data_IF_009009413095
#
_entry.id   IF_009009413095
#
_cell.length_a   1.000
_cell.length_b   1.000
_cell.length_c   1.000
_cell.angle_alpha   90.00
_cell.angle_beta   90.00
_cell.angle_gamma   90.00
#
_symmetry.space_group_name_H-M   'P 1'
#
loop_
_entity.id
_entity.type
_entity.pdbx_description
1 polymer ?
#
# COMPACT_ATOMS: atom_id res chain seq x y z
N UNK A 1 -8.14 -9.96 -36.75
CA UNK A 1 -9.05 -10.37 -36.57
C UNK A 1 -9.49 -11.39 -35.28
N UNK A 2 -9.90 -10.62 -34.42
CA UNK A 2 -10.11 -11.88 -33.11
C UNK A 2 -11.12 -12.75 -33.38
N UNK A 3 -11.10 -13.87 -32.85
CA UNK A 3 -12.23 -15.16 -33.57
C UNK A 3 -12.39 -16.21 -31.87
N UNK A 4 -11.72 -15.95 -30.91
CA UNK A 4 -11.88 -16.79 -30.15
C UNK A 4 -13.16 -15.76 -28.71
N UNK A 5 -14.10 -16.57 -28.92
CA UNK A 5 -14.96 -15.92 -27.60
C UNK A 5 -14.60 -16.35 -26.00
N UNK A 6 -14.61 -15.14 -25.45
CA UNK A 6 -13.48 -15.33 -24.04
C UNK A 6 -14.60 -15.04 -22.80
N UNK A 7 -15.37 -15.91 -22.07
CA UNK A 7 -15.80 -15.67 -21.33
C UNK A 7 -14.78 -15.51 -19.59
N UNK A 8 -15.68 -14.15 -19.32
CA UNK A 8 -14.82 -13.39 -17.79
C UNK A 8 -14.82 -13.96 -16.59
N UNK A 9 -14.25 -14.60 -16.07
CA UNK A 9 -14.03 -15.83 -14.64
C UNK A 9 -14.06 -14.59 -13.87
N UNK A 10 -15.31 -14.90 -13.04
CA UNK A 10 -15.49 -14.31 -11.48
C UNK A 10 -14.07 -13.85 -11.15
N UNK A 11 -13.97 -12.60 -10.89
CA UNK A 11 -12.56 -12.09 -10.05
C UNK A 11 -12.32 -12.57 -8.75
N UNK A 12 -11.52 -12.93 -8.65
CA UNK A 12 -10.07 -13.51 -7.28
C UNK A 12 -10.76 -11.79 -6.74
N UNK A 13 -11.10 -11.80 -5.56
CA UNK A 13 -10.55 -10.18 -4.68
C UNK A 13 -8.85 -10.26 -4.25
N UNK A 14 -8.61 -9.36 -4.25
CA UNK A 14 -7.45 -9.41 -2.99
C UNK A 14 -7.55 -9.20 -2.17
N UNK A 15 -6.52 -10.12 -1.18
CA UNK A 15 -7.26 -9.70 0.53
C UNK A 15 -7.20 -8.01 0.98
N UNK A 16 -8.06 -7.62 2.07
CA UNK A 16 -8.09 -6.39 2.17
C UNK A 16 -6.88 -6.80 3.87
N UNK A 17 -6.58 -5.13 3.63
CA UNK A 17 -5.25 -5.45 4.79
C UNK A 17 -6.07 -3.85 5.05
N UNK A 18 -6.28 -4.07 6.42
CA UNK A 18 -6.41 -3.13 7.68
C UNK A 18 -5.66 -1.53 7.07
N UNK A 19 -6.28 -0.57 7.13
CA UNK A 19 -5.36 0.77 6.88
C UNK A 19 -5.20 1.50 8.38
N UNK A 20 -5.72 0.77 9.26
CA UNK A 20 -5.75 1.54 10.92
C UNK A 20 -4.42 1.39 11.35
N UNK A 21 -4.00 2.62 11.82
CA UNK A 21 -2.48 2.80 12.73
C UNK A 21 -2.47 1.55 13.82
N UNK A 22 -1.22 0.93 13.51
CA UNK A 22 -0.88 -0.21 14.73
C UNK A 22 -0.28 0.78 16.11
N UNK A 23 -0.48 0.75 17.13
CA UNK A 23 -0.38 1.78 18.11
C UNK A 23 0.26 0.81 19.32
N UNK A 24 1.59 0.47 19.14
CA UNK A 24 2.30 0.16 20.07
C UNK A 24 2.80 0.81 21.83
N UNK A 25 2.04 -0.23 22.47
CA UNK A 25 1.93 0.60 24.38
C UNK A 25 3.33 0.81 24.38
N UNK A 26 3.21 1.63 25.18
CA UNK A 26 4.71 2.31 25.83
C UNK A 26 4.90 1.26 26.95
N UNK A 27 6.10 1.03 27.53
CA UNK A 27 6.77 0.16 28.48
C UNK A 27 5.93 0.30 30.18
N UNK A 28 5.73 -0.87 31.12
CA UNK A 28 5.08 -0.58 32.11
C UNK A 28 6.32 0.76 32.67
N UNK A 29 5.41 1.24 33.69
CA UNK A 29 6.53 2.35 34.55
C UNK A 29 6.95 2.17 35.68
N UNK A 30 8.46 2.53 35.48
CA UNK A 30 9.13 2.05 37.09
C UNK A 30 7.54 2.67 38.39
N UNK A 31 8.17 1.40 39.25
CA UNK A 31 7.32 1.63 40.74
C UNK A 31 7.77 2.58 41.33
N UNK A 32 7.82 3.69 41.36
CA UNK A 32 7.98 5.10 42.02
C UNK A 32 7.76 4.89 43.57
N UNK A 33 6.16 4.16 43.97
CA UNK A 33 5.07 4.36 44.71
C UNK A 33 6.01 3.60 45.96
N UNK A 34 6.47 2.54 46.01
CA UNK A 34 7.40 1.91 46.72
C UNK A 34 8.21 2.77 47.35
N UNK A 35 8.70 3.43 46.86
CA UNK A 35 10.14 4.11 47.22
C UNK A 35 10.11 4.93 48.63
N UNK A 36 9.10 5.75 48.81
CA UNK A 36 8.70 6.42 50.61
C UNK A 36 8.37 5.50 51.56
N UNK A 37 7.55 4.57 50.82
CA UNK A 37 7.23 3.77 51.60
C UNK A 37 8.13 2.53 52.10
N UNK A 38 9.24 2.06 51.47
CA UNK A 38 10.54 1.61 51.94
C UNK A 38 11.50 2.08 52.84
N UNK A 39 11.92 3.47 52.33
CA UNK A 39 12.84 4.25 53.03
C UNK A 39 11.88 4.63 54.59
N UNK A 40 10.87 4.60 54.74
CA UNK A 40 9.88 4.59 55.81
C UNK A 40 9.57 3.40 56.36
N UNK A 41 9.53 2.42 55.75
CA UNK A 41 10.16 0.78 56.22
C UNK A 41 11.31 0.18 57.00
N UNK A 42 12.33 1.05 56.20
CA UNK A 42 13.79 0.64 56.98
C UNK A 42 14.14 1.88 57.87
N UNK A 43 13.53 3.02 57.63
CA UNK A 43 14.05 4.17 58.44
C UNK A 43 13.62 4.11 60.12
N UNK A 44 11.84 3.62 59.56
CA UNK A 44 11.57 3.74 61.38
C UNK A 44 12.10 2.45 62.54
N UNK A 45 11.79 1.40 61.85
CA UNK A 45 13.09 0.43 62.78
C UNK A 45 14.33 1.16 63.78
N UNK A 46 15.21 1.59 62.11
CA UNK A 46 16.24 1.87 62.72
C UNK A 46 16.27 3.42 63.78
N UNK A 47 15.18 4.31 63.74
CA UNK A 47 14.85 5.33 64.13
C UNK A 47 14.49 5.39 65.88
N UNK A 48 13.30 4.38 65.51
CA UNK A 48 13.12 3.63 66.74
C UNK A 48 14.06 2.96 67.99
N UNK A 49 15.11 1.59 67.40
CA UNK A 49 16.08 1.20 68.27
C UNK A 49 16.96 2.31 68.68
N UNK A 50 17.30 3.62 68.10
CA UNK A 50 18.32 4.33 68.17
C UNK A 50 17.50 5.57 69.56
N UNK A 51 16.11 5.79 69.52
CA UNK A 51 15.69 6.70 70.11
C UNK A 51 15.32 5.86 71.84
N UNK A 52 15.15 4.02 70.95
CA UNK A 52 15.01 3.29 72.58
C UNK A 52 16.25 2.71 73.25
N UNK A 53 17.27 3.29 72.57
CA UNK A 53 18.66 2.68 73.02
C UNK A 53 18.97 4.30 73.86
N UNK A 54 19.14 5.74 73.55
CA UNK A 54 19.29 6.72 73.90
C UNK A 54 18.08 6.89 75.36
N UNK A 55 17.13 6.37 75.28
CA UNK A 55 16.09 6.80 76.40
C UNK A 55 16.57 5.61 77.57
N UNK A 56 17.45 4.64 76.91
CA UNK A 56 17.55 3.64 78.36
C UNK A 56 18.85 4.02 79.00
N UNK A 57 19.99 4.93 78.06
CA UNK A 57 21.26 5.25 78.85
C UNK A 57 20.70 6.76 79.29
N UNK A 58 19.59 7.61 79.18
CA UNK A 58 19.42 8.30 79.81
C UNK A 58 18.22 8.71 81.14
N UNK A 59 17.20 6.84 81.07
CA UNK A 59 16.62 6.95 82.70
C UNK A 59 17.61 5.59 82.56
N UNK A 60 18.40 5.46 84.20
CA UNK A 60 19.03 4.38 84.97
C UNK A 60 17.80 3.53 85.51
N UNK A 61 17.37 2.90 84.42
CA UNK A 61 16.60 1.45 85.15
C UNK A 61 17.10 0.47 85.38
N UNK A 62 16.53 -0.42 86.14
CA UNK A 62 16.81 -1.70 86.90
C UNK A 62 17.51 -2.76 85.20
N UNK A 63 18.24 -3.37 85.90
CA UNK A 63 19.05 -4.61 85.04
C UNK A 63 18.29 -4.91 83.76
N UNK A 64 17.33 -5.81 84.74
CA UNK A 64 15.95 -7.23 84.06
C UNK A 64 15.45 -6.09 82.81
N UNK A 65 15.15 -4.90 83.18
CA UNK A 65 14.72 -4.08 82.30
C UNK A 65 15.11 -3.77 80.58
N UNK A 66 16.58 -3.28 80.96
CA UNK A 66 17.30 -3.07 80.14
C UNK A 66 17.44 -4.57 78.67
N UNK A 67 18.14 -5.46 79.88
CA UNK A 67 18.17 -7.16 79.08
C UNK A 67 17.00 -7.20 78.08
N UNK A 68 15.59 -7.53 78.87
CA UNK A 68 14.17 -7.28 77.91
C UNK A 68 14.04 -6.50 76.26
N UNK A 69 14.27 -5.22 77.06
CA UNK A 69 14.59 -4.39 75.80
C UNK A 69 15.29 -4.32 74.63
N UNK A 70 17.10 -4.83 75.14
CA UNK A 70 17.45 -5.25 73.95
C UNK A 70 16.88 -6.56 73.24
N UNK A 71 16.26 -7.35 73.84
CA UNK A 71 16.39 -8.89 72.95
C UNK A 71 14.83 -8.31 71.86
N UNK A 72 14.48 -7.05 72.53
CA UNK A 72 13.11 -6.76 71.93
C UNK A 72 13.60 -6.23 70.40
N UNK A 73 14.90 -5.14 70.77
CA UNK A 73 14.88 -4.41 69.21
C UNK A 73 15.73 -5.39 68.63
N UNK A 74 16.58 -6.44 69.32
CA UNK A 74 17.84 -7.22 68.49
C UNK A 74 16.49 -7.70 67.44
N UNK A 75 15.25 -8.62 67.99
CA UNK A 75 14.59 -9.45 67.24
C UNK A 75 13.89 -8.56 66.26
N UNK A 76 13.36 -7.11 66.53
CA UNK A 76 12.58 -6.27 65.96
C UNK A 76 13.71 -5.93 64.50
N UNK A 77 14.84 -5.90 64.41
CA UNK A 77 15.75 -5.68 63.44
C UNK A 77 16.26 -7.17 62.52
N UNK A 78 15.97 -7.66 63.28
CA UNK A 78 16.32 -9.38 62.76
C UNK A 78 14.92 -9.72 61.36
N UNK A 79 13.72 -9.21 62.20
CA UNK A 79 12.76 -9.16 61.43
C UNK A 79 12.53 -8.11 60.31
N UNK A 80 12.66 -6.69 60.32
CA UNK A 80 12.91 -6.00 59.42
C UNK A 80 13.70 -6.48 58.33
N UNK A 81 14.89 -6.87 59.12
CA UNK A 81 16.01 -7.09 57.58
C UNK A 81 15.54 -8.33 56.98
N UNK A 82 14.65 -8.98 57.30
CA UNK A 82 14.15 -10.48 56.79
C UNK A 82 13.10 -9.94 55.37
N UNK A 83 11.98 -8.95 56.32
CA UNK A 83 11.35 -8.48 55.69
C UNK A 83 11.64 -7.58 54.42
N UNK A 84 12.78 -6.86 54.64
CA UNK A 84 13.49 -6.17 53.68
C UNK A 84 14.36 -6.73 52.32
N UNK A 85 15.03 -7.63 53.10
CA UNK A 85 15.25 -9.01 51.91
C UNK A 85 14.75 -10.03 51.11
N UNK A 86 13.03 -10.19 51.88
CA UNK A 86 12.19 -10.70 51.00
C UNK A 86 11.22 -10.09 49.80
N UNK A 87 11.13 -8.88 50.25
CA UNK A 87 10.53 -7.56 49.31
C UNK A 87 11.50 -7.00 48.36
N UNK A 88 12.52 -6.87 48.71
CA UNK A 88 13.74 -6.84 47.29
C UNK A 88 13.81 -7.80 46.59
N UNK A 89 13.86 -9.36 47.14
CA UNK A 89 13.41 -10.68 46.06
C UNK A 89 12.17 -10.39 45.23
N UNK A 90 11.22 -9.98 45.93
CA UNK A 90 10.29 -10.12 45.28
C UNK A 90 9.95 -8.75 44.16
N UNK A 91 10.16 -7.65 44.70
CA UNK A 91 10.26 -6.53 43.64
C UNK A 91 11.27 -6.85 42.47
N UNK A 92 12.30 -7.35 42.71
CA UNK A 92 13.19 -7.96 41.33
C UNK A 92 12.93 -8.96 40.75
N UNK A 93 12.04 -10.02 41.01
CA UNK A 93 11.51 -10.88 40.54
C UNK A 93 10.02 -10.36 39.79
N UNK A 94 9.27 -9.48 40.49
CA UNK A 94 8.14 -8.58 39.42
C UNK A 94 8.25 -7.50 38.41
N UNK A 95 9.72 -6.95 38.53
CA UNK A 95 10.41 -6.04 37.74
C UNK A 95 10.86 -7.24 36.34
N UNK A 96 11.41 -8.38 37.10
CA UNK A 96 11.87 -9.24 35.67
C UNK A 96 10.93 -9.50 34.62
N UNK A 97 9.66 -10.42 35.75
CA UNK A 97 8.60 -10.69 35.13
C UNK A 97 7.48 -9.62 34.24
N UNK A 98 7.86 -8.62 34.47
CA UNK A 98 6.91 -7.45 33.81
C UNK A 98 7.87 -7.07 32.10
N UNK A 99 9.00 -6.95 32.89
CA UNK A 99 10.05 -6.60 31.68
C UNK A 99 10.06 -8.00 30.90
N UNK A 100 9.76 -9.21 30.85
CA UNK A 100 9.61 -10.24 30.22
C UNK A 100 8.55 -10.45 29.74
N UNK A 101 7.51 -10.46 30.35
CA UNK A 101 5.90 -10.10 29.72
C UNK A 101 5.89 -8.52 28.58
N UNK A 102 6.24 -7.78 28.73
CA UNK A 102 6.59 -6.30 27.42
C UNK A 102 7.07 -7.16 26.24
N UNK A 103 8.63 -7.76 26.68
CA UNK A 103 8.94 -7.88 25.46
C UNK A 103 8.20 -9.27 24.79
N UNK A 104 7.86 -9.92 25.62
CA UNK A 104 6.96 -11.29 24.56
C UNK A 104 5.97 -10.06 23.91
N UNK A 105 5.39 -9.65 24.80
CA UNK A 105 4.35 -8.04 23.55
C UNK A 105 4.69 -7.84 22.95
N UNK A 106 6.17 -7.33 22.80
CA UNK A 106 6.79 -6.76 21.82
C UNK A 106 6.89 -7.51 20.71
N UNK A 107 7.53 -9.09 20.97
CA UNK A 107 7.28 -10.31 19.74
C UNK A 107 6.02 -10.14 19.21
N UNK A 108 4.88 -10.66 20.27
CA UNK A 108 3.49 -10.90 19.66
C UNK A 108 3.25 -9.47 18.37
N UNK A 109 3.18 -8.62 18.89
CA UNK A 109 3.08 -7.45 17.93
C UNK A 109 3.97 -7.62 16.87
N UNK A 110 5.55 -7.70 16.94
CA UNK A 110 5.99 -7.80 15.27
C UNK A 110 5.37 -9.35 14.68
N UNK A 111 5.24 -9.91 15.46
CA UNK A 111 4.06 -11.49 14.21
C UNK A 111 3.36 -10.61 13.80
N UNK A 112 2.37 -10.25 14.56
CA UNK A 112 1.10 -9.70 14.21
C UNK A 112 1.24 -8.46 12.77
N UNK A 113 2.32 -7.60 12.75
CA UNK A 113 3.02 -6.58 11.96
C UNK A 113 3.33 -7.30 10.55
N UNK A 114 4.23 -8.65 10.72
CA UNK A 114 4.78 -9.28 9.91
C UNK A 114 3.44 -10.38 8.90
N UNK A 115 2.27 -10.68 9.42
CA UNK A 115 1.45 -11.06 9.36
C UNK A 115 0.34 -9.58 8.36
N UNK A 116 0.71 -8.79 8.57
CA UNK A 116 0.06 -7.74 7.45
C UNK A 116 0.70 -7.40 6.91
N UNK A 117 2.11 -7.30 6.74
CA UNK A 117 3.16 -7.35 5.68
C UNK A 117 2.43 -8.51 4.66
N UNK A 118 2.85 -9.57 5.04
CA UNK A 118 2.86 -10.69 4.09
C UNK A 118 1.50 -10.63 3.20
N UNK A 119 0.32 -10.07 4.09
CA UNK A 119 -0.83 -9.49 3.43
C UNK A 119 -1.07 -8.14 2.51
N UNK A 120 -0.05 -7.84 2.51
CA UNK A 120 -0.29 -6.11 1.50
C UNK A 120 0.75 -6.80 0.66
N UNK A 121 1.97 -7.83 0.51
CA UNK A 121 2.92 -7.94 -0.37
C UNK A 121 1.57 -8.92 -1.09
N UNK A 122 1.00 -9.81 -0.59
CA UNK A 122 0.07 -10.73 -1.40
C UNK A 122 -0.85 -9.73 -1.94
N UNK A 123 -1.75 -8.68 -1.77
CA UNK A 123 -2.22 -7.96 -2.28
C UNK A 123 -1.34 -6.95 -3.08
N UNK A 124 -0.44 -6.80 -3.20
CA UNK A 124 0.70 -5.72 -4.25
C UNK A 124 0.89 -6.56 -5.17
N UNK A 125 1.11 -8.13 -4.91
CA UNK A 125 1.48 -9.14 -6.42
C UNK A 125 0.53 -9.31 -6.83
N UNK A 126 -0.89 -9.35 -6.36
CA UNK A 126 -2.11 -10.11 -6.98
C UNK A 126 -2.33 -8.39 -8.06
N UNK A 127 -2.42 -6.91 -7.44
CA UNK A 127 -2.84 -5.89 -7.88
C UNK A 127 -2.15 -5.60 -9.39
N UNK A 128 -0.47 -5.81 -9.11
CA UNK A 128 0.67 -4.87 -9.52
C UNK A 128 2.05 -6.16 -9.95
N UNK A 129 1.68 -6.85 -10.78
CA UNK A 129 2.08 -7.77 -11.44
C UNK A 129 3.28 -7.56 -12.14
N UNK A 130 5.15 -7.99 -12.03
CA UNK A 130 5.94 -7.53 -12.68
C UNK A 130 5.70 -7.79 -14.36
N UNK A 131 6.58 -7.05 -15.30
CA UNK A 131 6.55 -7.65 -16.83
C UNK A 131 6.87 -8.97 -17.24
N UNK A 132 7.40 -9.65 -16.40
CA UNK A 132 7.57 -11.27 -16.78
C UNK A 132 6.24 -11.92 -16.12
N UNK A 133 5.73 -11.45 -15.02
CA UNK A 133 4.20 -12.42 -14.38
C UNK A 133 3.07 -11.64 -15.26
N UNK A 134 2.90 -10.36 -16.14
CA UNK A 134 2.31 -10.61 -17.04
C UNK A 134 2.49 -10.95 -18.37
N UNK A 135 3.41 -11.51 -19.05
CA UNK A 135 3.52 -12.68 -19.70
C UNK A 135 3.03 -14.20 -19.31
N UNK A 136 3.45 -14.08 -18.51
CA UNK A 136 3.05 -15.62 -17.53
C UNK A 136 1.23 -15.91 -18.07
N UNK A 137 0.86 -14.70 -16.76
CA UNK A 137 -0.68 -14.23 -16.95
C UNK A 137 -1.07 -14.66 -18.50
N UNK A 138 -0.75 -13.84 -19.37
CA UNK A 138 -1.19 -14.03 -20.96
C UNK A 138 -1.00 -15.49 -21.38
N UNK A 139 0.26 -16.15 -21.38
CA UNK A 139 0.86 -17.67 -21.91
C UNK A 139 -0.36 -18.42 -21.22
N UNK A 140 -0.79 -18.10 -19.89
CA UNK A 140 -1.61 -19.33 -19.48
C UNK A 140 -2.99 -18.82 -19.76
N UNK A 141 -3.53 -17.74 -19.97
CA UNK A 141 -5.17 -17.38 -19.81
C UNK A 141 -5.47 -17.20 -18.75
N UNK A 142 -4.90 -16.64 -17.90
CA UNK A 142 -5.64 -16.32 -16.58
C UNK A 142 -6.02 -14.89 -15.87
N UNK A 143 -6.58 -14.84 -15.57
CA UNK A 143 -6.69 -13.05 -14.84
C UNK A 143 -6.80 -11.91 -15.98
N UNK A 144 -7.32 -12.48 -17.13
CA UNK A 144 -7.35 -11.71 -18.19
C UNK A 144 -8.79 -11.13 -17.99
N UNK A 145 -8.75 -9.26 -18.33
CA UNK A 145 -9.74 -8.72 -17.80
C UNK A 145 -10.52 -8.98 -17.14
N UNK A 146 -9.99 -8.97 -15.85
CA UNK A 146 -10.69 -9.09 -14.83
C UNK A 146 -10.87 -8.07 -13.92
N UNK A 147 -10.55 -7.01 -14.59
CA UNK A 147 -11.42 -5.54 -13.75
C UNK A 147 -12.15 -4.78 -14.11
N UNK A 148 -13.36 -4.72 -13.48
CA UNK A 148 -14.45 -3.80 -14.30
C UNK A 148 -14.29 -2.34 -14.33
N UNK A 149 -15.34 -2.06 -14.85
CA UNK A 149 -15.29 -0.01 -15.10
C UNK A 149 -15.91 0.57 -13.55
N UNK A 150 -16.49 -0.60 -13.09
CA UNK A 150 -16.91 -0.45 -11.69
C UNK A 150 -15.97 -0.76 -10.77
N UNK A 151 -15.10 -1.07 -10.77
CA UNK A 151 -13.96 -1.62 -9.50
C UNK A 151 -13.19 -0.48 -9.20
N UNK A 152 -12.97 -0.18 -7.74
CA UNK A 152 -12.30 0.91 -7.61
C UNK A 152 -10.84 1.03 -8.00
N UNK A 153 -10.00 -0.48 -8.54
CA UNK A 153 -8.88 0.01 -9.01
C UNK A 153 -8.63 -0.46 -10.67
N UNK A 154 -9.91 -0.17 -11.04
CA UNK A 154 -10.04 0.21 -12.66
C UNK A 154 -8.94 1.12 -12.86
N UNK A 155 -7.92 0.84 -14.54
CA UNK A 155 -7.11 1.75 -14.35
C UNK A 155 -5.80 2.36 -13.42
N UNK A 156 -5.80 0.95 -12.40
CA UNK A 156 -4.67 1.29 -11.52
C UNK A 156 -3.44 0.52 -12.21
N UNK A 157 -2.53 1.56 -12.76
CA UNK A 157 -1.68 0.71 -13.43
C UNK A 157 -0.08 0.67 -12.29
N UNK A 158 1.06 0.10 -12.45
CA UNK A 158 2.07 -0.13 -11.69
C UNK A 158 3.31 0.84 -12.66
N UNK A 159 3.68 1.79 -12.15
CA UNK A 159 4.92 2.34 -13.19
C UNK A 159 6.44 2.31 -12.48
N UNK A 160 6.85 1.36 -12.04
CA UNK A 160 8.06 1.03 -11.32
C UNK A 160 7.96 0.56 -9.91
N UNK A 161 9.35 0.21 -9.16
CA UNK A 161 8.95 -0.17 -8.01
C UNK A 161 10.32 0.46 -7.24
N UNK A 162 9.93 0.92 -5.60
CA UNK A 162 10.74 2.12 -4.91
C UNK A 162 9.97 1.90 -3.71
N UNK A 163 10.94 2.58 -2.84
CA UNK A 163 10.21 2.95 -1.16
C UNK A 163 9.14 3.54 -1.08
N UNK A 164 7.89 2.89 -0.55
CA UNK A 164 6.95 3.02 -0.05
C UNK A 164 6.57 3.27 1.76
N UNK A 165 5.86 4.36 1.49
CA UNK A 165 5.40 4.06 2.89
C UNK A 165 4.38 3.04 3.79
N UNK A 166 4.63 2.59 4.54
CA UNK A 166 3.81 1.53 4.85
C UNK A 166 2.20 1.85 5.31
N UNK A 167 1.29 1.01 4.84
CA UNK A 167 0.00 1.37 4.39
C UNK A 167 -0.83 1.87 6.01
N UNK A 168 -0.47 0.93 6.88
CA UNK A 168 -0.94 1.19 8.46
C UNK A 168 0.14 1.17 9.43
N UNK A 169 0.41 2.63 9.46
CA UNK A 169 1.32 2.95 10.15
C UNK A 169 1.85 2.67 11.14
N UNK A 170 3.10 2.27 11.94
CA UNK A 170 3.14 1.67 13.19
C UNK A 170 3.23 2.46 14.36
N UNK A 171 2.99 3.27 14.97
CA UNK A 171 3.04 4.40 15.72
C UNK A 171 3.06 3.65 16.96
N UNK A 172 4.33 4.31 17.79
CA UNK A 172 4.27 4.42 19.53
C UNK A 172 3.31 5.30 20.42
N UNK A 173 2.75 4.90 20.96
CA UNK A 173 1.58 5.54 22.45
C UNK A 173 2.59 6.51 22.62
N UNK A 174 2.06 7.68 22.60
CA UNK A 174 2.55 9.20 23.09
C UNK A 174 3.24 8.79 25.06
N UNK A 175 4.47 9.63 24.98
CA UNK A 175 4.72 9.61 26.31
C UNK A 175 4.67 10.54 26.82
N UNK A 176 3.94 10.94 28.11
CA UNK A 176 3.50 11.96 28.76
C UNK A 176 5.19 11.96 29.22
N UNK A 177 5.51 13.30 29.17
CA UNK A 177 6.86 13.79 29.84
C UNK A 177 6.87 13.94 31.33
N UNK A 178 5.82 14.76 31.82
CA UNK A 178 5.28 14.43 33.15
C UNK A 178 4.92 13.16 33.90
N UNK A 179 5.02 12.28 32.99
CA UNK A 179 4.34 11.00 33.67
C UNK A 179 5.23 10.01 34.28
N UNK A 180 5.09 8.94 34.89
CA UNK A 180 6.01 8.24 35.38
C UNK A 180 7.27 7.55 34.75
N UNK A 181 8.39 7.89 35.40
CA UNK A 181 9.65 7.56 34.70
C UNK A 181 9.75 5.98 33.93
N UNK A 182 9.84 5.61 32.79
CA UNK A 182 10.15 4.12 31.91
C UNK A 182 11.09 3.65 31.66
N UNK A 183 11.37 2.46 31.61
CA UNK A 183 12.48 1.43 31.33
C UNK A 183 12.89 1.74 30.34
N UNK A 184 14.04 2.68 30.02
CA UNK A 184 15.01 2.96 29.03
C UNK A 184 15.25 2.05 28.05
N UNK A 185 15.64 0.98 28.23
CA UNK A 185 15.73 -0.45 27.66
C UNK A 185 14.21 -0.75 26.30
N UNK A 186 13.37 -0.87 27.74
CA UNK A 186 12.23 -1.12 27.10
C UNK A 186 11.86 -0.09 25.84
N UNK A 187 11.36 1.33 26.22
CA UNK A 187 10.89 2.05 25.40
C UNK A 187 11.98 1.42 24.00
N UNK A 188 13.78 2.16 24.20
CA UNK A 188 14.03 1.55 23.25
C UNK A 188 13.73 0.53 22.35
N UNK A 189 13.35 -0.40 22.66
CA UNK A 189 13.48 -1.82 22.19
C UNK A 189 12.11 -1.56 21.55
N UNK A 190 10.56 -1.02 21.83
CA UNK A 190 9.66 0.08 21.07
C UNK A 190 9.94 0.60 20.30
N UNK A 191 10.44 1.65 20.50
CA UNK A 191 10.78 2.40 19.41
C UNK A 191 11.52 2.05 18.39
N UNK A 192 12.59 0.91 18.53
CA UNK A 192 13.83 0.04 17.23
C UNK A 192 12.29 -0.34 16.86
N UNK A 193 11.41 -1.57 16.96
CA UNK A 193 10.33 -1.82 16.86
C UNK A 193 9.10 -1.14 15.45
N UNK A 194 9.21 0.10 16.07
CA UNK A 194 8.77 1.34 15.27
C UNK A 194 9.44 1.73 13.98
N UNK A 195 11.07 2.03 14.29
CA UNK A 195 11.71 2.49 13.29
C UNK A 195 11.91 1.40 12.21
N UNK A 196 11.69 0.08 12.40
CA UNK A 196 11.98 -1.02 11.74
C UNK A 196 10.82 -0.73 10.23
N UNK A 197 9.41 -1.15 11.15
CA UNK A 197 8.61 -0.53 10.04
C UNK A 197 8.28 0.32 9.29
N UNK A 198 9.12 1.80 9.72
CA UNK A 198 8.22 2.97 9.25
C UNK A 198 8.61 3.21 7.70
N UNK A 199 8.71 2.59 7.28
CA UNK A 199 9.56 2.62 5.69
C UNK A 199 9.92 1.39 5.29
N UNK A 200 8.91 0.81 3.87
CA UNK A 200 9.32 -0.57 3.07
C UNK A 200 10.70 0.52 1.96
N UNK A 201 11.42 -0.61 2.00
CA UNK A 201 12.35 -0.34 1.39
C UNK A 201 12.10 -0.49 -0.38
N UNK A 202 11.17 -1.26 -0.93
CA UNK A 202 10.78 -1.51 -1.76
C UNK A 202 9.40 -1.83 -2.08
N UNK A 203 8.76 -1.53 -3.14
CA UNK A 203 6.98 -1.94 -3.83
C UNK A 203 6.64 -1.47 -4.73
N UNK A 204 5.81 -1.73 -5.46
CA UNK A 204 5.03 -1.23 -6.52
C UNK A 204 4.53 0.24 -6.47
N UNK A 205 5.23 1.18 -7.39
CA UNK A 205 4.01 2.36 -7.18
C UNK A 205 3.12 2.37 -8.70
N UNK A 206 1.81 2.88 -7.89
CA UNK A 206 1.07 3.06 -8.84
C UNK A 206 0.93 4.09 -9.13
N UNK A 207 -0.14 4.19 -10.17
CA UNK A 207 -0.79 5.46 -10.64
C UNK A 207 -2.31 5.25 -10.92
N UNK A 208 -3.40 5.83 -10.66
CA UNK A 208 -4.93 5.75 -10.87
C UNK A 208 -4.99 6.26 -12.35
N UNK A 209 -4.62 5.91 -14.04
CA UNK A 209 -4.87 6.96 -15.00
C UNK A 209 -6.80 7.27 -15.26
N UNK A 210 -7.53 6.57 -14.45
CA UNK A 210 -8.58 6.66 -14.57
C UNK A 210 -8.83 8.29 -13.32
N UNK A 211 -8.49 8.62 -13.26
CA UNK A 211 -8.54 9.98 -11.72
C UNK A 211 -7.72 11.13 -12.09
N UNK A 212 -6.15 10.30 -12.75
CA UNK A 212 -5.26 11.07 -13.47
C UNK A 212 -5.42 12.57 -14.39
N UNK A 213 -6.44 12.03 -15.85
CA UNK A 213 -6.93 12.79 -17.06
C UNK A 213 -5.43 12.85 -17.51
N UNK A 214 -4.68 14.08 -17.50
CA UNK A 214 -3.43 14.32 -18.09
C UNK A 214 -1.80 13.98 -17.21
N UNK A 215 -1.25 12.88 -17.67
CA UNK A 215 -0.37 12.12 -16.94
C UNK A 215 1.26 12.34 -17.74
N UNK A 216 1.86 13.49 -17.11
CA UNK A 216 3.69 13.39 -18.11
C UNK A 216 4.38 12.51 -17.47
N UNK A 217 4.80 11.55 -18.51
CA UNK A 217 5.86 10.64 -17.83
C UNK A 217 7.00 11.05 -18.44
N UNK A 218 8.18 11.63 -17.50
CA UNK A 218 9.38 12.67 -18.12
C UNK A 218 10.86 11.93 -17.90
N UNK A 219 11.78 11.69 -18.89
CA UNK A 219 13.09 11.31 -18.90
C UNK A 219 13.62 10.84 -20.30
N UNK A 220 14.08 9.58 -20.35
CA UNK A 220 15.29 9.60 -21.79
C UNK A 220 14.09 8.88 -22.14
N UNK A 221 13.93 9.53 -23.61
CA UNK A 221 13.22 8.75 -24.44
C UNK A 221 12.60 6.56 -24.40
N UNK A 222 13.53 6.52 -24.16
CA UNK A 222 13.67 4.87 -24.48
C UNK A 222 13.16 4.58 -22.99
N UNK A 223 13.76 4.84 -21.81
CA UNK A 223 13.38 4.73 -20.60
C UNK A 223 11.75 4.82 -20.47
N UNK A 224 11.08 5.73 -20.82
CA UNK A 224 9.98 6.36 -20.67
C UNK A 224 9.39 5.55 -21.15
N UNK A 225 9.21 5.09 -22.70
CA UNK A 225 8.49 4.11 -23.40
C UNK A 225 8.45 2.70 -22.76
N UNK A 226 9.82 2.29 -22.19
CA UNK A 226 9.60 1.37 -21.18
C UNK A 226 8.59 1.70 -20.46
N UNK A 227 8.51 2.67 -19.45
CA UNK A 227 6.82 2.94 -18.51
C UNK A 227 6.14 3.15 -19.32
N UNK A 228 5.87 3.38 -20.44
CA UNK A 228 4.48 3.86 -20.77
C UNK A 228 4.02 2.23 -21.60
N UNK A 229 4.51 1.66 -22.22
CA UNK A 229 4.81 0.45 -22.62
C UNK A 229 4.25 -0.70 -21.47
N UNK A 230 4.75 -0.99 -20.42
CA UNK A 230 4.74 -1.48 -19.18
C UNK A 230 2.91 -0.89 -18.75
N UNK A 231 2.96 0.30 -18.75
CA UNK A 231 1.38 0.85 -18.59
C UNK A 231 0.50 0.38 -19.24
N UNK A 232 0.43 0.51 -20.50
CA UNK A 232 -0.31 0.17 -21.84
C UNK A 232 -0.53 -1.46 -21.75
N UNK A 233 0.46 -2.25 -21.57
CA UNK A 233 0.52 -3.88 -21.22
C UNK A 233 -0.51 -4.01 -20.29
N UNK A 234 -0.11 -3.58 -19.05
CA UNK A 234 -1.01 -3.41 -17.97
C UNK A 234 -1.86 -3.84 -17.93
N UNK A 235 -3.04 -2.11 -18.76
CA UNK A 235 -3.93 -2.07 -19.03
C UNK A 235 -4.77 -2.66 -19.49
N UNK A 236 -3.87 -3.23 -20.78
CA UNK A 236 -4.54 -4.15 -22.38
C UNK A 236 -4.86 -5.71 -21.33
N UNK A 237 -4.02 -5.65 -20.40
CA UNK A 237 -3.96 -7.07 -19.82
C UNK A 237 -5.38 -7.40 -18.75
N UNK A 238 -6.04 -6.23 -18.15
CA UNK A 238 -6.54 -6.44 -16.86
C UNK A 238 -8.07 -5.96 -17.31
N UNK A 239 -7.83 -5.02 -17.99
CA UNK A 239 -9.44 -3.97 -18.67
C UNK A 239 -9.57 -4.97 -20.26
N UNK A 240 -11.16 -5.00 -20.08
CA UNK A 240 -11.82 -5.60 -20.94
C UNK A 240 -11.56 -4.77 -23.05
N UNK A 241 -11.58 -5.05 -24.16
CA UNK A 241 -11.59 -4.01 -25.04
C UNK A 241 -13.20 -3.54 -24.88
N UNK A 242 -14.17 -3.89 -24.32
CA UNK A 242 -15.66 -2.94 -23.97
C UNK A 242 -15.14 -1.79 -23.13
N UNK A 243 -14.46 -1.94 -22.19
CA UNK A 243 -14.51 -0.96 -20.93
C UNK A 243 -13.07 -0.26 -21.23
N UNK A 244 -12.09 -0.72 -22.26
CA UNK A 244 -11.04 0.31 -22.52
C UNK A 244 -10.65 0.41 -24.17
N UNK A 245 -10.63 1.65 -24.57
CA UNK A 245 -9.58 1.47 -26.01
C UNK A 245 -8.32 1.99 -25.86
N UNK A 246 -7.38 1.62 -26.33
CA UNK A 246 -5.86 2.66 -26.85
C UNK A 246 -5.78 2.73 -27.89
N UNK A 247 -4.91 4.12 -28.07
CA UNK A 247 -4.69 4.61 -28.94
C UNK A 247 -3.16 5.56 -29.33
N UNK A 248 -2.71 5.44 -30.02
CA UNK A 248 -0.77 6.26 -29.89
C UNK A 248 -1.11 7.28 -31.27
N UNK A 249 -0.68 8.27 -30.53
CA UNK A 249 -0.22 9.35 -31.36
C UNK A 249 1.43 9.46 -31.60
N UNK A 250 1.98 9.54 -32.72
CA UNK A 250 3.10 9.64 -32.72
C UNK A 250 3.35 10.95 -34.14
N UNK A 251 4.63 11.45 -33.90
CA UNK A 251 4.85 12.61 -34.79
C UNK A 251 5.54 11.94 -35.87
N UNK A 252 6.14 11.20 -36.11
CA UNK A 252 7.31 10.18 -36.93
C UNK A 252 7.15 8.86 -37.14
N UNK A 253 7.08 8.60 -38.16
CA UNK A 253 7.24 6.73 -38.57
C UNK A 253 8.16 5.85 -37.66
N UNK A 254 9.35 6.56 -37.01
CA UNK A 254 10.25 5.70 -36.21
C UNK A 254 9.64 5.54 -34.95
N UNK A 255 8.80 7.04 -34.22
CA UNK A 255 8.19 6.63 -33.11
C UNK A 255 7.10 5.87 -33.54
N UNK A 256 6.33 5.54 -34.39
CA UNK A 256 5.25 4.79 -34.86
C UNK A 256 5.91 3.53 -35.27
N UNK A 257 6.72 3.23 -34.74
CA UNK A 257 7.67 1.53 -34.93
C UNK A 257 7.64 0.87 -33.92
N UNK A 258 8.22 1.74 -32.94
CA UNK A 258 8.12 1.43 -31.24
C UNK A 258 6.61 0.93 -31.00
N UNK A 259 5.72 1.63 -31.36
CA UNK A 259 4.57 0.95 -30.76
C UNK A 259 3.55 0.14 -31.92
N UNK A 260 4.01 -0.51 -32.88
CA UNK A 260 3.67 -0.76 -34.08
C UNK A 260 3.12 -2.47 -33.61
N UNK A 261 3.38 -2.86 -31.96
CA UNK A 261 2.59 -4.08 -31.60
C UNK A 261 1.29 -3.96 -31.16
N UNK A 262 0.73 -2.46 -30.70
CA UNK A 262 -0.43 -2.43 -30.43
C UNK A 262 -1.26 -2.56 -31.66
N UNK A 263 -1.40 -2.71 -32.85
CA UNK A 263 -1.83 -3.10 -33.65
C UNK A 263 -2.47 -4.67 -33.83
N UNK A 264 -2.24 -5.65 -32.43
CA UNK A 264 -2.22 -6.87 -32.17
C UNK A 264 -3.78 -6.71 -31.33
N UNK A 265 -3.18 -5.70 -30.22
CA UNK A 265 -4.28 -5.27 -29.59
C UNK A 265 -5.84 -5.34 -29.52
N UNK A 266 -6.65 -6.66 -28.96
CA UNK A 266 -7.90 -6.06 -29.00
C UNK A 266 -8.09 -4.90 -29.06
N UNK A 267 -8.17 -4.15 -28.23
CA UNK A 267 -8.16 -2.50 -28.16
C UNK A 267 -8.12 -1.67 -28.32
N UNK A 268 -7.29 -2.12 -29.55
CA UNK A 268 -7.08 -1.01 -30.69
C UNK A 268 -8.11 -1.33 -32.13
N UNK A 269 -8.82 -2.05 -31.62
CA UNK A 269 -9.94 -2.39 -32.61
C UNK A 269 -11.70 -1.67 -31.88
N UNK A 270 -11.83 -0.78 -32.66
CA UNK A 270 -13.36 0.32 -32.36
C UNK A 270 -14.57 -0.66 -32.99
N UNK A 271 -14.91 -1.68 -32.65
CA UNK A 271 -16.45 -2.84 -32.93
C UNK A 271 -15.81 -3.32 -34.63
N UNK A 272 -16.50 -3.98 -35.43
CA UNK A 272 -16.28 -4.85 -36.46
C UNK A 272 -15.37 -3.91 -37.28
N UNK A 273 -15.21 -2.61 -37.27
CA UNK A 273 -14.83 -2.04 -38.30
C UNK A 273 -13.24 -1.55 -37.77
N UNK A 274 -11.83 -1.68 -38.29
CA UNK A 274 -10.57 -1.62 -38.16
C UNK A 274 -10.47 -0.16 -37.89
N UNK A 275 -10.38 0.03 -36.41
CA UNK A 275 -10.39 1.71 -36.70
C UNK A 275 -8.57 1.59 -36.65
N UNK A 276 -7.94 2.61 -37.64
CA UNK A 276 -6.66 2.52 -37.25
C UNK A 276 -6.15 3.49 -35.82
N UNK A 277 -5.88 3.12 -34.47
CA UNK A 277 -5.86 3.64 -33.17
C UNK A 277 -4.18 4.38 -33.22
N UNK A 278 -3.70 4.60 -34.21
CA UNK A 278 -2.01 5.05 -34.52
C UNK A 278 -2.05 5.95 -35.32
N UNK A 279 -1.56 7.03 -35.74
CA UNK A 279 -1.19 7.77 -35.86
C UNK A 279 0.87 7.96 -36.01
N UNK A 280 1.10 7.46 -37.19
CA UNK A 280 2.69 8.12 -37.55
C UNK A 280 3.20 9.32 -38.32
N UNK A 281 1.96 10.09 -38.83
CA UNK A 281 1.96 11.44 -38.46
C UNK A 281 1.22 12.49 -37.63
N UNK A 282 1.71 13.61 -37.20
CA UNK A 282 1.01 14.55 -36.82
C UNK A 282 -0.04 15.07 -37.29
N UNK A 283 -0.08 15.53 -38.75
CA UNK A 283 -1.37 15.71 -39.67
C UNK A 283 -2.42 15.04 -39.59
N UNK A 284 -2.05 13.35 -38.92
CA UNK A 284 -3.25 12.73 -39.08
C UNK A 284 -4.00 12.92 -37.53
N UNK A 285 -3.38 13.27 -36.27
CA UNK A 285 -3.66 13.33 -35.53
C UNK A 285 -5.34 13.86 -35.10
N UNK A 286 -5.34 14.96 -35.47
CA UNK A 286 -7.15 15.63 -35.04
C UNK A 286 -8.02 14.52 -35.68
N UNK A 287 -7.73 14.05 -37.08
CA UNK A 287 -8.30 12.99 -37.74
C UNK A 287 -8.67 11.76 -37.10
N UNK A 288 -7.72 11.36 -36.06
CA UNK A 288 -7.72 10.14 -35.10
C UNK A 288 -8.55 10.63 -34.04
N UNK A 289 -8.31 11.38 -33.50
CA UNK A 289 -9.37 12.34 -32.50
C UNK A 289 -10.72 12.25 -32.41
N UNK A 290 -10.95 12.77 -33.48
CA UNK A 290 -12.32 13.08 -33.71
C UNK A 290 -13.05 11.94 -34.15
N UNK A 291 -12.38 10.66 -34.92
CA UNK A 291 -12.88 8.89 -34.76
C UNK A 291 -12.85 8.50 -33.48
N UNK A 292 -12.04 8.97 -32.66
CA UNK A 292 -12.62 8.05 -31.15
C UNK A 292 -13.62 8.69 -30.32
N UNK A 293 -13.38 10.53 -30.72
CA UNK A 293 -14.25 11.52 -30.00
C UNK A 293 -15.70 10.91 -30.46
N UNK A 294 -15.89 10.32 -31.46
CA UNK A 294 -17.28 10.44 -32.80
C UNK A 294 -17.85 9.10 -32.41
N UNK A 295 -16.75 7.94 -31.80
CA UNK A 295 -17.36 6.61 -31.13
C UNK A 295 -17.65 6.24 -29.53
N UNK A 296 -19.14 6.82 -30.12
CA UNK A 296 -20.06 6.56 -28.60
C UNK A 296 -19.82 5.05 -27.84
N UNK A 297 -19.79 5.27 -26.39
CA UNK A 297 -19.38 4.05 -25.93
C UNK A 297 -19.06 4.03 -24.49
N UNK A 298 -19.18 2.84 -23.20
CA UNK A 298 -19.44 3.41 -22.25
C UNK A 298 -17.42 3.08 -21.70
N UNK A 299 -16.50 2.60 -23.21
CA UNK A 299 -15.65 2.77 -22.50
C UNK A 299 -14.85 3.70 -22.41
N UNK A 300 -13.49 3.46 -21.13
CA UNK A 300 -12.49 4.66 -21.08
C UNK A 300 -11.33 4.62 -22.55
N UNK A 301 -10.66 5.83 -22.81
CA UNK A 301 -10.03 6.08 -24.26
C UNK A 301 -8.37 6.04 -23.36
N UNK A 302 -7.52 5.46 -23.40
CA UNK A 302 -6.30 5.75 -23.05
C UNK A 302 -5.59 6.52 -24.54
N UNK A 303 -4.95 7.46 -24.23
CA UNK A 303 -4.20 8.07 -25.15
C UNK A 303 -2.87 8.20 -24.82
N UNK A 304 -2.32 7.93 -25.93
CA UNK A 304 -0.88 7.82 -25.29
C UNK A 304 -0.36 8.80 -26.64
N UNK A 305 0.61 9.96 -26.22
CA UNK A 305 1.43 10.64 -26.90
C UNK A 305 2.96 10.87 -26.75
N UNK A 306 3.45 10.00 -27.79
CA UNK A 306 5.29 9.67 -27.77
C UNK A 306 5.43 10.96 -28.34
N UNK A 307 6.79 11.27 -27.73
CA UNK A 307 7.54 12.42 -27.86
C UNK A 307 6.78 14.00 -27.84
N UNK A 308 5.85 14.49 -26.69
CA UNK A 308 5.49 15.19 -26.36
C UNK A 308 6.31 16.64 -26.11
N UNK A 309 6.03 17.59 -27.09
CA UNK A 309 7.04 19.20 -26.97
C UNK A 309 5.71 19.85 -27.38
N UNK A 310 5.58 21.18 -26.94
CA UNK A 310 4.65 22.37 -26.33
C UNK A 310 5.05 23.26 -28.37
N UNK A 311 6.19 22.86 -28.76
CA UNK A 311 6.89 23.43 -29.91
C UNK A 311 6.80 22.55 -30.92
N UNK A 312 6.36 21.31 -30.90
CA UNK A 312 6.11 19.90 -31.54
C UNK A 312 5.52 20.02 -32.88
N UNK A 313 4.93 19.15 -33.80
CA UNK A 313 3.95 19.12 -34.18
C UNK A 313 2.57 18.74 -34.12
N UNK A 314 2.48 17.78 -33.14
CA UNK A 314 1.55 17.38 -32.19
C UNK A 314 1.23 18.31 -31.46
N UNK A 315 1.65 19.58 -30.42
CA UNK A 315 1.06 20.44 -29.96
C UNK A 315 0.03 21.32 -30.54
N UNK A 316 0.78 21.53 -32.08
CA UNK A 316 -0.43 22.10 -32.99
C UNK A 316 -1.77 21.83 -32.98
N UNK A 317 -2.39 19.97 -32.88
CA UNK A 317 -3.66 19.84 -32.85
C UNK A 317 -4.81 20.24 -31.75
N UNK A 318 -5.79 20.85 -32.51
CA UNK A 318 -6.70 21.60 -31.07
C UNK A 318 -7.48 20.38 -30.78
N UNK A 319 -7.31 19.31 -31.65
CA UNK A 319 -8.65 18.33 -30.76
C UNK A 319 -7.34 17.80 -29.98
N UNK A 320 -6.14 17.54 -29.65
CA UNK A 320 -5.11 16.96 -28.96
C UNK A 320 -5.16 17.69 -27.53
N UNK A 321 -5.11 19.26 -27.75
CA UNK A 321 -5.29 20.33 -26.96
C UNK A 321 -6.43 20.39 -25.90
N UNK A 322 -7.55 20.23 -26.83
CA UNK A 322 -9.01 19.74 -26.10
C UNK A 322 -9.32 18.81 -25.27
N UNK A 323 -8.71 17.56 -25.62
CA UNK A 323 -8.65 16.27 -25.24
C UNK A 323 -7.58 16.24 -23.36
N UNK A 324 -6.49 17.31 -23.72
CA UNK A 324 -5.49 17.43 -22.74
C UNK A 324 -6.21 18.17 -21.83
N UNK A 325 -7.02 19.63 -21.95
CA UNK A 325 -7.72 20.10 -21.15
C UNK A 325 -9.26 19.29 -20.49
N UNK A 326 -9.52 19.11 -20.91
CA UNK A 326 -11.15 17.99 -20.58
C UNK A 326 -10.78 17.27 -19.37
N UNK A 327 -8.88 16.76 -19.06
CA UNK A 327 -8.57 16.37 -17.53
C UNK A 327 -9.02 15.21 -17.17
N UNK A 328 -9.85 14.39 -17.91
CA UNK A 328 -10.82 13.16 -17.86
C UNK A 328 -12.05 13.03 -17.42
N UNK A 329 -12.65 14.11 -17.51
CA UNK A 329 -14.07 14.52 -17.64
C UNK A 329 -14.71 13.54 -18.66
N UNK A 330 -14.23 13.38 -19.66
CA UNK A 330 -14.58 12.67 -20.62
C UNK A 330 -14.31 10.79 -21.08
N UNK A 331 -13.82 10.22 -19.71
CA UNK A 331 -13.47 9.07 -19.63
C UNK A 331 -12.23 9.45 -20.85
N UNK A 332 -11.47 9.88 -20.91
CA UNK A 332 -10.13 10.05 -21.42
C UNK A 332 -9.10 10.43 -20.61
N UNK A 333 -8.02 9.33 -20.65
CA UNK A 333 -6.81 9.68 -20.43
C UNK A 333 -5.79 9.99 -21.10
N UNK A 334 -5.06 11.26 -20.96
CA UNK A 334 -3.36 11.13 -21.87
C UNK A 334 -2.40 11.07 -21.30
N UNK A 335 -1.73 10.37 -21.85
CA UNK A 335 0.02 9.69 -21.30
C UNK A 335 0.64 10.41 -22.30
N UNK A 336 1.81 11.44 -21.95
CA UNK A 336 2.62 12.10 -22.41
C UNK A 336 4.00 11.99 -22.19
N UNK A 337 4.36 11.28 -22.80
CA UNK A 337 6.12 11.15 -22.78
C UNK A 337 6.74 12.43 -23.17
N UNK A 338 7.49 12.58 -22.17
CA UNK A 338 8.27 14.17 -22.60
C UNK A 338 9.99 13.82 -22.26
N UNK A 339 10.45 14.20 -22.72
CA UNK A 339 11.69 14.07 -22.35
C UNK A 339 12.53 15.30 -22.06
N UNK A 340 11.92 16.68 -22.24
CA UNK A 340 12.58 17.63 -21.70
C UNK A 340 11.91 18.42 -20.25
N UNK A 341 12.82 18.62 -19.36
CA UNK A 341 11.43 19.48 -18.48
C UNK A 341 10.63 20.28 -18.85
N UNK A 342 11.03 21.54 -19.85
CA UNK A 342 10.59 22.52 -19.99
C UNK A 342 9.63 22.13 -20.87
N UNK A 343 9.52 20.79 -21.08
CA UNK A 343 8.25 20.56 -22.67
C UNK A 343 7.43 20.07 -22.08
N UNK A 344 7.13 20.02 -20.91
CA UNK A 344 5.50 19.54 -20.08
C UNK A 344 4.12 20.31 -20.25
N UNK A 345 3.61 19.06 -20.90
CA UNK A 345 2.05 20.30 -20.83
C UNK A 345 1.76 20.85 -19.51
N UNK A 346 0.43 22.14 -20.13
CA UNK A 346 0.11 23.24 -18.62
C UNK A 346 -0.69 22.14 -17.65
N UNK A 347 -1.51 21.45 -18.71
CA UNK A 347 -2.59 20.60 -17.78
C UNK A 347 -2.46 19.31 -17.15
N UNK A 348 -1.07 19.18 -16.84
CA UNK A 348 -0.87 17.90 -15.69
C UNK A 348 -1.15 17.52 -14.85
N UNK A 349 -2.25 16.64 -14.31
CA UNK A 349 -2.44 16.44 -13.19
C UNK A 349 -1.64 15.19 -12.09
N UNK A 350 -0.52 14.67 -13.06
CA UNK A 350 -0.35 13.31 -12.03
C UNK A 350 1.14 13.40 -13.28
N UNK A 351 2.54 13.36 -12.51
CA UNK A 351 3.43 12.90 -13.04
C UNK A 351 4.77 11.90 -12.48
N UNK A 352 5.17 11.35 -13.27
CA UNK A 352 5.41 10.77 -13.55
C UNK A 352 7.38 11.01 -13.56
N UNK A 353 8.44 10.51 -12.85
CA UNK A 353 9.82 10.74 -13.10
C UNK A 353 10.48 9.53 -13.47
N UNK A 354 10.98 9.85 -14.43
CA UNK A 354 11.82 8.48 -14.72
C UNK A 354 13.51 9.01 -14.84
N UNK A 355 14.03 9.05 -13.33
CA UNK A 355 15.37 9.42 -13.40
C UNK A 355 16.10 8.47 -12.77
N UNK A 356 15.34 7.17 -12.54
CA UNK A 356 16.24 5.92 -11.78
C UNK A 356 16.41 6.40 -10.38
N UNK A 357 16.29 7.10 -10.14
CA UNK A 357 17.03 7.83 -8.69
C UNK A 357 16.20 7.32 -7.27
N UNK A 358 14.75 7.23 -7.60
CA UNK A 358 13.28 6.67 -6.48
C UNK A 358 12.83 5.94 -6.77
N UNK A 359 12.85 5.59 -7.93
CA UNK A 359 11.91 4.50 -8.50
C UNK A 359 12.66 3.62 -9.23
N UNK A 360 12.49 2.35 -9.52
CA UNK A 360 13.37 1.59 -10.70
C UNK A 360 12.30 1.24 -11.61
N UNK A 361 12.07 1.88 -12.99
CA UNK A 361 11.19 1.97 -13.76
C UNK A 361 10.65 0.67 -14.24
N UNK A 362 9.69 0.21 -14.95
CA UNK A 362 9.39 -0.94 -15.57
C UNK A 362 9.44 -0.58 -16.92
N UNK A 363 10.36 -1.81 -17.63
CA UNK A 363 10.72 -1.21 -19.00
C UNK A 363 10.79 -2.68 -19.31
N UNK A 364 9.84 -3.09 -19.83
CA UNK A 364 9.51 -4.68 -20.60
C UNK A 364 10.23 -4.62 -21.76
N UNK A 365 11.44 -5.31 -22.72
CA UNK A 365 11.24 -5.51 -23.63
C UNK A 365 10.49 -5.19 -24.62
N UNK A 366 10.63 -4.69 -26.12
CA UNK A 366 9.34 -4.95 -27.21
C UNK A 366 9.32 -6.14 -27.80
N UNK A 367 9.80 -7.29 -27.48
CA UNK A 367 9.61 -8.82 -28.12
C UNK A 367 8.52 -8.70 -26.75
N UNK A 368 8.81 -8.75 -25.33
CA UNK A 368 7.33 -9.29 -24.50
C UNK A 368 6.43 -8.15 -24.73
N UNK A 369 6.10 -7.37 -25.10
CA UNK A 369 4.75 -6.63 -25.76
C UNK A 369 4.25 -7.05 -26.80
N UNK A 370 4.90 -7.67 -27.93
CA UNK A 370 4.70 -8.23 -28.66
C UNK A 370 3.81 -9.68 -28.66
N UNK A 371 4.73 -10.40 -27.49
CA UNK A 371 4.13 -11.55 -26.95
C UNK A 371 2.75 -11.74 -26.47
N UNK A 372 2.73 -10.49 -25.63
CA UNK A 372 1.64 -10.58 -25.03
C UNK A 372 0.78 -9.82 -25.85
N UNK A 373 0.92 -8.88 -26.69
CA UNK A 373 -0.71 -8.50 -27.24
C UNK A 373 -0.82 -9.68 -28.54
N UNK A 374 0.27 -10.11 -29.22
CA UNK A 374 0.06 -11.52 -29.69
C UNK A 374 -1.04 -12.43 -28.98
N UNK A 375 -0.85 -13.00 -27.58
CA UNK A 375 -1.96 -14.16 -26.99
C UNK A 375 -3.07 -13.12 -27.02
N UNK A 376 -3.33 -11.81 -26.63
CA UNK A 376 -4.54 -11.19 -26.28
C UNK A 376 -4.91 -10.70 -27.84
N UNK A 377 -4.59 -10.95 -29.12
CA UNK A 377 -5.33 -10.52 -30.16
C UNK A 377 -6.26 -11.21 -30.85
N UNK A 378 -6.28 -12.65 -30.64
CA UNK A 378 -7.85 -13.34 -30.86
C UNK A 378 -8.86 -13.38 -29.52
N UNK A 379 -8.94 -12.98 -28.88
CA UNK A 379 -9.72 -12.74 -27.91
C UNK A 379 -10.80 -11.83 -27.65
N UNK A 380 -12.01 -11.91 -27.78
CA UNK A 380 -13.37 -11.33 -28.07
C UNK A 380 -14.05 -11.32 -27.17
N UNK A 381 -14.85 -10.63 -26.76
CA UNK A 381 -15.49 -10.86 -25.71
C UNK A 381 -17.03 -11.66 -25.23
N UNK A 382 -17.20 -12.67 -25.51
CA UNK A 382 -18.69 -13.02 -25.14
C UNK A 382 -19.82 -11.97 -25.05
N UNK A 383 -20.52 -11.03 -25.71
CA UNK A 383 -21.55 -10.32 -25.68
C UNK A 383 -22.93 -11.73 -24.59
N UNK A 384 -22.59 -11.66 -23.26
CA UNK A 384 -24.12 -12.50 -22.77
C UNK A 384 -25.05 -11.34 -23.25
N UNK A 385 -25.98 -11.79 -23.79
CA UNK A 385 -27.18 -11.37 -24.13
C UNK A 385 -27.88 -11.31 -22.89
N UNK A 386 -28.39 -10.39 -22.38
CA UNK A 386 -29.21 -10.01 -21.31
C UNK A 386 -30.43 -10.50 -21.22
N UNK A 387 -30.99 -11.08 -21.85
CA UNK A 387 -32.31 -11.50 -22.72
C UNK A 387 -32.58 -12.83 -21.55
N UNK A 388 -32.36 -13.71 -21.62
CA UNK A 388 -32.41 -14.75 -20.79
C UNK A 388 -33.21 -14.72 -19.07
N UNK A 389 -32.41 -13.65 -18.52
CA UNK A 389 -32.57 -13.89 -16.79
C UNK A 389 -34.09 -12.67 -16.64
N UNK A 390 -34.57 -12.32 -17.84
CA UNK A 390 -35.73 -11.70 -17.68
C UNK A 390 -36.89 -12.34 -18.37
N UNK A 391 -36.77 -13.29 -18.83
CA UNK A 391 -37.74 -14.30 -19.43
C UNK A 391 -38.32 -15.18 -18.52
N UNK A 392 -37.71 -15.87 -17.66
CA UNK A 392 -38.28 -16.70 -16.78
C UNK A 392 -38.55 -16.53 -15.35
N UNK A 393 -38.66 -15.61 -15.16
CA UNK A 393 -39.48 -14.68 -13.73
C UNK A 393 -40.95 -14.52 -13.80
N UNK A 394 -41.72 -15.21 -15.09
CA UNK A 394 -42.83 -14.74 -15.58
C UNK A 394 -43.88 -16.15 -15.79
N UNK A 395 -43.52 -17.30 -15.23
CA UNK A 395 -44.11 -18.34 -15.71
C UNK A 395 -44.09 -19.36 -14.64
N UNK A 396 -44.65 -19.51 -13.37
CA UNK A 396 -43.90 -20.18 -12.58
C UNK A 396 -44.83 -19.67 -10.90
N UNK A 397 -46.04 -19.27 -11.36
CA UNK A 397 -46.90 -19.46 -9.64
C UNK A 397 -47.65 -20.51 -10.33
N UNK A 398 -46.91 -21.53 -9.65
CA UNK A 398 -48.00 -22.67 -8.63
C UNK A 398 -48.01 -23.16 -7.62
N UNK A 399 -49.36 -22.97 -6.67
CA UNK A 399 -49.15 -22.94 -5.50
C UNK A 399 -49.09 -24.60 -5.16
N UNK A 400 -48.49 -24.94 -4.11
CA UNK A 400 -48.39 -25.77 -3.06
C UNK A 400 -48.80 -24.97 -1.73
N UNK A 401 -50.10 -25.42 -1.49
CA UNK A 401 -50.75 -25.09 -0.31
C UNK A 401 -50.11 -25.54 1.69
N UNK A 402 -50.36 -24.54 2.28
CA UNK A 402 -50.24 -25.48 3.85
C UNK A 402 -51.04 -26.71 3.73
N UNK A 403 -50.85 -27.57 4.83
CA UNK A 403 -51.71 -28.47 5.25
C UNK A 403 -51.36 -29.81 6.02
N UNK A 404 -50.81 -29.47 7.49
CA UNK A 404 -51.11 -30.45 8.45
C UNK A 404 -49.25 -31.34 8.57
#
# INVERSE_FOLDING_TARGET
MTTIAFHRVPRTRPPVVPSDPVVIRTPPPLDESGRLLRTLQIVAPVTAAGTGLVFVLAYRQSAPLIIAMGIAIGTAVIVAMLTAFAQARATRRQRRRARRRYLDYLAAMQADIDSLLTLQLQREATLFPTASQMLDLAIAGQRLFERRATDDDFLDVRVGTGPLPWPAPVVLQEVDPLGPELETDLLGAAQQLVARYAQRDSGPHAISLKTSGTVAVRGQLQTGRGVVRSVVLQAALFQSPDDLRIAVLCDSPSAAAEWDWIKWLPHAHAGDAVTDTMCADASAADSLLRRLGATRGPAHTLLVVDCWSPRGPLARSAELRAAMAANGEARLTTLCLVERDQDEPADVRSRVVVDGSRITPDDPEPPIAVAIARRLAPLRLERQSSEVAAGESSAGGLAVALGR
#
